data_IF_132430647938
#
_entry.id   IF_132430647938
#
_cell.length_a   1.000
_cell.length_b   1.000
_cell.length_c   1.000
_cell.angle_alpha   90.00
_cell.angle_beta   90.00
_cell.angle_gamma   90.00
#
_symmetry.space_group_name_H-M   'P 1'
#
loop_
_entity.id
_entity.type
_entity.pdbx_description
1 polymer ?
#
# COMPACT_ATOMS: atom_id res chain seq x y z
N UNK A 1 -13.18 -14.09 -4.22
CA UNK A 1 -14.06 -13.53 -3.66
C UNK A 1 -15.08 -12.68 -4.09
N UNK A 2 -16.49 -12.35 -4.34
CA UNK A 2 -16.78 -11.08 -5.26
C UNK A 2 -16.44 -9.84 -4.51
N UNK A 3 -16.85 -8.64 -4.92
CA UNK A 3 -16.33 -7.22 -4.79
C UNK A 3 -17.36 -6.71 -2.95
N UNK A 4 -16.01 -6.75 -2.14
CA UNK A 4 -16.71 -6.24 -1.06
C UNK A 4 -18.43 -5.03 -1.40
N UNK A 5 -18.41 -4.73 -2.09
CA UNK A 5 -19.59 -3.62 -2.57
C UNK A 5 -20.64 -4.27 -3.27
N UNK A 6 -21.91 -3.80 -2.40
CA UNK A 6 -23.48 -4.08 -3.67
C UNK A 6 -24.31 -3.85 -3.39
N UNK A 7 -24.82 -3.15 -4.67
CA UNK A 7 -26.63 -2.09 -4.61
C UNK A 7 -27.24 -3.19 -4.87
N UNK A 8 -28.41 -3.01 -4.56
CA UNK A 8 -29.55 -3.96 -4.29
C UNK A 8 -31.09 -2.93 -3.77
N UNK A 9 -31.85 -2.98 -5.48
CA UNK A 9 -32.68 -1.77 -5.17
C UNK A 9 -31.74 -0.51 -4.47
N UNK A 10 -32.44 0.00 -3.56
CA UNK A 10 -32.56 1.19 -2.69
C UNK A 10 -31.43 0.88 -1.48
N UNK A 11 -30.81 -0.01 -1.52
CA UNK A 11 -30.26 -0.80 0.00
C UNK A 11 -28.45 -0.88 -1.05
N UNK A 12 -27.53 -0.44 -0.19
CA UNK A 12 -25.93 -0.59 0.07
C UNK A 12 -26.08 -1.39 0.54
N UNK A 13 -24.86 -2.66 0.41
CA UNK A 13 -24.25 -3.58 1.66
C UNK A 13 -22.72 -3.25 1.13
N UNK A 14 -21.90 -2.95 2.17
CA UNK A 14 -20.63 -3.79 2.13
C UNK A 14 -20.16 -4.72 3.20
N UNK A 15 -19.57 -6.00 2.88
CA UNK A 15 -19.11 -7.12 3.28
C UNK A 15 -20.40 -7.69 4.00
N UNK A 16 -21.34 -8.03 3.05
CA UNK A 16 -22.84 -8.80 3.45
C UNK A 16 -23.52 -8.00 4.30
N UNK A 17 -22.95 -6.58 4.44
CA UNK A 17 -23.37 -6.11 5.95
C UNK A 17 -24.56 -4.39 4.96
N UNK A 18 -25.51 -4.37 5.50
CA UNK A 18 -26.34 -2.98 5.45
C UNK A 18 -25.41 -2.09 5.30
N UNK A 19 -24.61 -1.06 4.29
CA UNK A 19 -24.36 0.11 4.38
C UNK A 19 -24.95 1.80 5.19
N UNK A 20 -25.66 1.62 6.11
CA UNK A 20 -26.47 2.74 6.80
C UNK A 20 -26.15 4.20 6.16
N UNK A 21 -27.10 5.02 5.57
CA UNK A 21 -27.23 6.41 5.54
C UNK A 21 -26.25 6.08 3.37
N UNK A 22 -25.95 5.21 3.10
CA UNK A 22 -25.46 5.05 1.68
C UNK A 22 -26.65 5.62 1.08
N UNK A 23 -26.50 6.54 -0.44
CA UNK A 23 -27.57 6.79 -1.25
C UNK A 23 -27.18 5.68 -2.27
N UNK A 24 -28.10 4.94 -2.06
CA UNK A 24 -28.25 3.69 -3.77
C UNK A 24 -28.03 4.25 -5.03
N UNK A 25 -28.72 5.55 -5.33
CA UNK A 25 -28.87 5.99 -6.89
C UNK A 25 -28.08 6.93 -7.28
N UNK A 26 -27.12 7.08 -5.91
CA UNK A 26 -25.55 7.95 -6.47
C UNK A 26 -24.21 6.94 -6.34
N UNK A 27 -24.23 5.85 -5.52
CA UNK A 27 -23.45 4.71 -5.38
C UNK A 27 -22.78 4.21 -6.52
N UNK A 28 -21.14 4.62 -6.70
CA UNK A 28 -20.85 4.06 -7.22
C UNK A 28 -19.10 3.14 -6.48
N UNK A 29 -18.71 1.90 -7.07
CA UNK A 29 -17.53 1.31 -6.43
C UNK A 29 -16.53 1.86 -7.40
N UNK A 30 -15.54 2.28 -6.87
CA UNK A 30 -14.65 2.43 -7.75
C UNK A 30 -13.33 2.07 -7.76
N UNK A 31 -12.86 1.02 -6.35
CA UNK A 31 -12.08 0.34 -6.53
C UNK A 31 -12.89 -0.86 -5.94
N UNK A 32 -11.73 -2.23 -5.47
CA UNK A 32 -11.89 -3.01 -4.36
C UNK A 32 -11.83 -2.48 -2.75
N UNK A 33 -10.80 -1.33 -2.82
CA UNK A 33 -10.95 -0.43 -1.55
C UNK A 33 -11.62 0.48 -1.77
N UNK A 34 -12.35 1.14 -2.68
CA UNK A 34 -12.72 2.33 -2.31
C UNK A 34 -14.69 2.31 -3.15
N UNK A 35 -15.66 3.45 -2.53
CA UNK A 35 -16.52 3.27 -3.09
C UNK A 35 -17.12 4.93 -2.95
N UNK A 36 -18.06 5.69 -3.31
CA UNK A 36 -18.35 7.02 -3.04
C UNK A 36 -20.01 6.67 -3.23
N UNK A 37 -20.97 7.74 -2.50
CA UNK A 37 -22.31 8.40 -3.17
C UNK A 37 -21.71 10.03 -3.12
N UNK A 38 -22.87 10.55 -3.59
CA UNK A 38 -22.61 11.99 -3.98
C UNK A 38 -22.39 12.95 -2.44
N UNK A 39 -22.16 12.23 -1.06
CA UNK A 39 -22.14 12.87 0.15
C UNK A 39 -20.76 11.96 0.41
N UNK A 40 -20.19 11.01 0.27
CA UNK A 40 -19.32 10.09 1.26
C UNK A 40 -18.92 9.38 0.57
N UNK A 41 -17.54 9.23 1.03
CA UNK A 41 -16.34 8.08 0.61
C UNK A 41 -16.02 6.85 1.72
N UNK A 42 -15.88 5.97 1.27
CA UNK A 42 -15.93 4.37 2.08
C UNK A 42 -14.83 3.61 2.23
N UNK A 43 -14.34 3.03 2.44
CA UNK A 43 -13.49 2.04 2.74
C UNK A 43 -14.47 1.13 3.21
N UNK A 44 -14.07 -0.97 2.54
CA UNK A 44 -14.97 -1.57 3.49
C UNK A 44 -15.05 -1.49 5.28
N UNK A 45 -14.44 -0.68 5.52
CA UNK A 45 -14.30 -0.94 6.77
C UNK A 45 -14.61 0.88 7.58
N UNK A 46 -14.18 1.37 6.46
CA UNK A 46 -14.18 3.02 7.59
C UNK A 46 -14.69 3.55 6.72
N UNK A 47 -15.63 5.35 6.58
CA UNK A 47 -15.65 6.58 6.59
C UNK A 47 -14.46 7.08 6.13
N UNK A 48 -14.21 7.09 4.91
CA UNK A 48 -12.90 8.17 4.47
C UNK A 48 -13.34 10.21 4.17
N UNK A 49 -12.82 10.92 5.17
CA UNK A 49 -13.00 12.17 5.18
C UNK A 49 -11.75 13.26 4.04
N UNK A 50 -13.04 12.99 2.88
CA UNK A 50 -12.37 13.20 1.69
C UNK A 50 -13.88 13.54 0.59
N UNK A 51 -13.39 15.13 -0.22
CA UNK A 51 -14.81 15.59 -1.12
C UNK A 51 -15.17 14.11 -2.35
N UNK A 52 -16.86 13.92 -1.60
CA UNK A 52 -17.09 12.81 -2.96
C UNK A 52 -17.22 12.97 -3.98
N UNK A 53 -17.73 14.38 -4.27
CA UNK A 53 -17.74 14.39 -5.62
C UNK A 53 -16.73 14.73 -6.50
N UNK A 54 -15.68 14.88 -5.97
CA UNK A 54 -14.19 14.62 -6.54
C UNK A 54 -13.27 13.17 -6.17
N UNK A 55 -13.61 12.67 -5.67
CA UNK A 55 -12.82 11.21 -5.16
C UNK A 55 -12.98 10.11 -6.18
N UNK A 56 -11.82 10.16 -6.60
CA UNK A 56 -11.15 9.15 -7.22
C UNK A 56 -10.40 7.98 -6.73
N UNK A 57 -10.71 6.57 -7.59
CA UNK A 57 -9.73 6.06 -6.54
C UNK A 57 -8.31 5.79 -7.48
N UNK A 58 -7.41 5.45 -7.47
CA UNK A 58 -5.85 5.45 -7.78
C UNK A 58 -4.85 4.54 -8.40
N UNK A 59 -5.87 3.21 -7.85
CA UNK A 59 -5.67 1.72 -8.27
C UNK A 59 -6.62 0.79 -8.27
N UNK A 60 -5.92 -0.24 -8.17
CA UNK A 60 -7.42 -1.40 -8.15
C UNK A 60 -7.77 -2.09 -6.68
N UNK A 61 -7.22 -0.84 -5.55
CA UNK A 61 -7.41 -1.45 -4.54
C UNK A 61 -7.76 -2.54 -3.53
N UNK A 62 -6.52 -2.80 -4.53
CA UNK A 62 -6.04 -5.02 -3.93
C UNK A 62 -4.89 -5.47 -3.89
N UNK A 63 -4.54 -5.93 -2.84
CA UNK A 63 -3.04 -6.63 -2.52
C UNK A 63 -3.81 -8.38 -2.35
N UNK A 64 -3.05 -9.34 -2.41
CA UNK A 64 -3.53 -10.49 -1.87
C UNK A 64 -2.70 -10.86 -0.69
N UNK A 65 -3.05 -11.42 -0.34
CA UNK A 65 -2.27 -12.38 1.51
C UNK A 65 -1.58 -13.50 0.72
N UNK A 66 -0.95 -13.92 1.62
CA UNK A 66 0.02 -15.16 1.69
C UNK A 66 -1.10 -16.48 1.38
N UNK A 67 -2.53 -16.26 1.53
CA UNK A 67 -3.10 -17.37 0.92
C UNK A 67 -4.00 -17.39 0.10
N UNK A 68 -3.89 -15.50 -0.75
CA UNK A 68 -4.06 -15.43 -1.94
C UNK A 68 -5.73 -15.05 -1.95
N UNK A 69 -5.89 -14.60 -0.58
CA UNK A 69 -6.86 -14.04 -0.50
C UNK A 69 -7.36 -12.46 -0.80
N UNK A 70 -8.07 -11.44 -1.26
CA UNK A 70 -8.11 -10.32 -1.20
C UNK A 70 -8.36 -9.46 -0.54
N UNK A 71 -7.00 -8.40 -0.15
CA UNK A 71 -6.94 -7.28 0.52
C UNK A 71 -7.20 -6.46 0.33
N UNK A 72 -8.42 -5.84 0.41
CA UNK A 72 -8.41 -4.13 0.33
C UNK A 72 -7.16 -3.31 0.54
N UNK A 73 -6.85 -2.58 -0.47
CA UNK A 73 -5.48 -2.05 -0.12
C UNK A 73 -5.53 -1.30 -1.24
N UNK A 74 -4.84 0.19 -1.09
CA UNK A 74 -4.73 0.92 -2.43
C UNK A 74 -4.82 2.62 -2.20
N UNK A 75 -4.40 3.41 -3.06
CA UNK A 75 -4.60 5.12 -2.75
C UNK A 75 -6.19 5.27 -3.51
N UNK A 76 -6.71 6.45 -2.89
CA UNK A 76 -7.55 7.29 -3.86
C UNK A 76 -7.22 9.21 -3.64
N UNK A 77 -7.92 10.08 -4.23
CA UNK A 77 -7.92 11.15 -4.24
C UNK A 77 -9.27 12.01 -4.35
N UNK A 78 -9.60 13.05 -3.77
CA UNK A 78 -9.92 14.03 -3.77
C UNK A 78 -9.12 14.93 -4.71
N UNK A 79 -9.66 16.45 -4.92
CA UNK A 79 -8.77 17.65 -5.54
C UNK A 79 -7.92 17.96 -4.58
N UNK A 80 -8.16 17.76 -3.17
CA UNK A 80 -7.26 18.40 -1.77
C UNK A 80 -6.58 17.48 -1.17
N UNK A 81 -6.88 16.11 -0.96
CA UNK A 81 -6.05 14.69 -0.46
C UNK A 81 -5.65 13.44 -1.03
N UNK A 82 -4.57 12.95 -1.04
CA UNK A 82 -4.47 11.73 -1.17
C UNK A 82 -4.88 11.13 0.38
N UNK A 83 -5.65 9.85 0.18
CA UNK A 83 -5.71 8.89 0.73
C UNK A 83 -5.45 7.73 0.78
N UNK A 84 -4.42 6.83 1.69
CA UNK A 84 -4.19 5.39 1.80
C UNK A 84 -4.99 4.53 2.64
N UNK A 85 -5.71 3.43 1.73
CA UNK A 85 -5.97 2.22 2.88
C UNK A 85 -5.19 1.38 2.98
N UNK A 86 -4.98 0.36 4.16
CA UNK A 86 -4.01 -0.51 4.26
C UNK A 86 -5.29 -1.78 5.21
N UNK A 87 -6.24 -2.27 4.49
CA UNK A 87 -7.12 -2.95 4.93
C UNK A 87 -8.29 -2.76 6.00
N UNK A 88 -8.10 -2.97 6.94
CA UNK A 88 -9.20 -3.10 7.97
C UNK A 88 -8.66 -1.97 8.95
N UNK A 89 -7.46 -1.33 8.86
CA UNK A 89 -7.25 -0.22 9.55
C UNK A 89 -7.80 1.23 8.86
N UNK A 90 -7.89 2.46 9.69
CA UNK A 90 -8.24 3.74 9.49
C UNK A 90 -7.87 4.13 8.11
N UNK A 91 -8.31 4.43 7.26
CA UNK A 91 -7.44 5.30 6.03
C UNK A 91 -6.90 6.70 6.25
N UNK A 92 -6.04 6.64 5.95
CA UNK A 92 -4.35 7.96 6.31
C UNK A 92 -4.46 8.85 5.58
N UNK A 93 -4.46 10.37 5.24
CA UNK A 93 -3.86 11.24 4.58
C UNK A 93 -2.61 11.00 4.36
N UNK A 94 -2.29 11.09 3.21
CA UNK A 94 -0.81 10.97 2.51
C UNK A 94 0.07 12.53 3.07
N UNK A 95 0.36 12.60 3.57
CA UNK A 95 1.05 14.17 4.21
C UNK A 95 1.61 14.14 3.02
N UNK A 96 1.84 15.97 2.72
CA UNK A 96 2.33 16.55 1.63
C UNK A 96 2.22 15.91 0.17
N UNK A 97 1.87 14.97 -0.14
CA UNK A 97 1.22 14.42 -1.44
C UNK A 97 0.46 15.61 -2.30
N UNK A 98 0.95 15.48 -3.74
CA UNK A 98 -0.14 16.16 -4.77
C UNK A 98 -1.17 15.49 -5.54
N UNK A 99 -2.64 15.85 -4.82
CA UNK A 99 -3.69 14.90 -5.31
C UNK A 99 -3.65 14.91 -6.59
N UNK A 100 -3.44 15.77 -7.47
CA UNK A 100 -3.26 16.14 -9.04
C UNK A 100 -2.52 15.44 -9.94
N UNK A 101 -1.30 14.95 -9.46
CA UNK A 101 -0.26 14.61 -9.84
C UNK A 101 0.25 13.08 -9.11
N UNK A 102 -0.58 12.96 -8.11
CA UNK A 102 -0.01 11.56 -7.55
C UNK A 102 -0.55 10.43 -8.45
N UNK A 103 0.68 9.64 -8.19
CA UNK A 103 0.46 8.22 -9.30
C UNK A 103 0.75 6.72 -8.45
N UNK A 104 -0.36 5.91 -7.98
CA UNK A 104 -0.08 5.03 -7.08
C UNK A 104 0.56 3.69 -8.25
N UNK A 105 1.97 3.25 -7.57
CA UNK A 105 2.01 2.19 -8.05
C UNK A 105 1.65 1.00 -8.16
N UNK A 106 0.44 0.80 -7.65
CA UNK A 106 -0.35 -0.46 -6.70
C UNK A 106 0.20 -1.11 -5.34
N UNK A 107 -0.69 -2.15 -4.82
CA UNK A 107 -0.10 -1.90 -3.64
C UNK A 107 0.37 -1.01 -2.25
N UNK A 108 1.18 -0.95 -2.42
CA UNK A 108 1.81 0.07 -1.26
C UNK A 108 2.80 1.45 -1.77
N UNK A 109 2.67 1.37 -2.92
CA UNK A 109 3.83 2.26 -3.23
C UNK A 109 3.26 3.37 -4.02
N UNK A 110 3.46 4.63 -4.29
CA UNK A 110 3.03 5.68 -4.89
C UNK A 110 4.04 7.01 -5.15
N UNK A 111 4.01 7.89 -5.45
CA UNK A 111 4.62 9.18 -6.21
C UNK A 111 3.90 10.06 -6.07
N UNK A 112 5.08 11.43 -6.24
CA UNK A 112 4.09 12.60 -6.74
C UNK A 112 5.61 12.69 -7.50
N UNK A 113 5.60 14.54 -7.97
CA UNK A 113 6.89 15.10 -8.63
C UNK A 113 7.71 15.20 -7.73
N UNK A 114 7.48 15.52 -6.54
CA UNK A 114 8.29 15.57 -4.85
C UNK A 114 8.86 14.82 -4.10
N UNK A 115 7.57 13.98 -3.75
CA UNK A 115 8.30 12.67 -2.62
C UNK A 115 7.67 11.44 -3.64
N UNK A 116 8.04 10.52 -2.99
CA UNK A 116 8.02 8.89 -2.67
C UNK A 116 7.57 8.82 -1.76
N UNK A 117 6.63 7.33 -2.15
CA UNK A 117 5.33 6.94 -0.69
C UNK A 117 5.43 5.64 -0.60
N UNK A 118 5.65 5.15 0.72
CA UNK A 118 4.92 3.97 1.29
C UNK A 118 4.01 3.68 2.54
N UNK A 119 3.44 2.80 1.81
CA UNK A 119 1.88 2.86 2.99
C UNK A 119 1.67 4.36 3.64
N UNK A 120 0.99 5.43 2.41
CA UNK A 120 0.32 6.77 2.70
C UNK A 120 1.81 7.83 3.64
N UNK A 121 2.77 7.08 3.50
CA UNK A 121 3.60 7.70 4.41
C UNK A 121 4.78 8.23 3.65
N UNK A 122 5.47 9.11 3.53
CA UNK A 122 6.82 10.07 2.83
C UNK A 122 7.62 9.38 2.90
N UNK A 123 9.09 8.32 2.06
CA UNK A 123 10.38 8.39 2.24
C UNK A 123 11.10 9.62 2.13
N UNK A 124 11.39 9.74 3.07
CA UNK A 124 12.29 11.11 3.65
C UNK A 124 13.85 10.65 3.18
N UNK A 125 13.92 11.92 2.50
CA UNK A 125 15.50 11.62 1.72
C UNK A 125 14.88 10.97 0.04
N UNK A 126 14.39 10.40 -0.50
CA UNK A 126 14.11 10.02 -1.70
C UNK A 126 13.59 10.73 -2.88
N UNK A 127 14.48 10.70 -3.89
CA UNK A 127 14.35 11.76 -5.14
C UNK A 127 12.95 10.52 -6.11
N UNK A 128 11.69 11.09 -6.49
CA UNK A 128 11.54 10.28 -7.50
C UNK A 128 11.93 10.30 -8.93
N UNK A 129 12.87 11.14 -9.22
CA UNK A 129 13.71 10.80 -10.19
C UNK A 129 14.93 9.62 -10.22
N UNK A 130 15.00 9.46 -9.37
CA UNK A 130 16.12 7.86 -8.59
C UNK A 130 15.32 6.75 -8.71
N UNK A 131 14.43 6.89 -7.80
CA UNK A 131 13.97 6.18 -7.10
C UNK A 131 13.39 5.01 -7.72
N UNK A 132 13.83 3.53 -7.37
CA UNK A 132 13.42 1.95 -7.98
C UNK A 132 13.00 1.49 -6.37
N UNK A 133 12.04 0.78 -7.01
CA UNK A 133 11.50 -0.46 -6.17
C UNK A 133 12.43 -1.48 -6.79
N UNK A 134 13.09 -2.38 -5.90
CA UNK A 134 14.06 -3.74 -5.92
C UNK A 134 13.13 -4.66 -5.77
N UNK A 135 11.99 -4.85 -4.89
CA UNK A 135 11.08 -5.70 -4.65
C UNK A 135 9.69 -5.51 -3.99
N UNK A 136 8.91 -4.94 -4.89
CA UNK A 136 7.51 -4.72 -4.07
C UNK A 136 6.68 -5.83 -3.19
N UNK A 137 6.93 -7.20 -3.26
CA UNK A 137 6.71 -8.64 -1.90
C UNK A 137 7.06 -7.83 -0.70
N UNK A 138 8.82 -7.79 -0.80
CA UNK A 138 9.21 -7.36 0.28
C UNK A 138 9.36 -5.78 0.17
N UNK A 139 8.70 -5.02 -0.13
CA UNK A 139 8.50 -3.96 0.68
C UNK A 139 9.99 -2.83 0.41
N UNK A 140 10.98 -3.47 -0.46
CA UNK A 140 11.97 -2.65 -0.83
C UNK A 140 12.38 -2.11 -1.96
N UNK A 141 12.66 -0.82 -1.93
CA UNK A 141 13.64 0.16 -2.73
C UNK A 141 14.15 1.46 -2.29
N UNK A 142 15.22 1.71 -3.44
CA UNK A 142 16.36 2.70 -3.36
C UNK A 142 16.15 3.89 -3.81
N UNK A 143 16.67 4.67 -3.65
CA UNK A 143 17.23 6.31 -3.95
C UNK A 143 18.01 7.26 -3.65
N UNK A 144 18.71 7.82 -3.63
CA UNK A 144 20.21 8.76 -3.67
C UNK A 144 20.94 7.61 -3.16
N UNK A 145 21.11 6.55 -2.99
CA UNK A 145 22.17 5.79 -2.56
C UNK A 145 21.78 5.20 -1.25
N UNK A 146 20.08 5.21 -0.73
CA UNK A 146 19.59 4.52 0.32
C UNK A 146 18.94 3.51 -0.44
N UNK A 147 19.08 2.97 0.87
CA UNK A 147 17.66 1.43 0.90
C UNK A 147 16.60 2.15 1.60
N UNK A 148 15.15 2.05 1.57
CA UNK A 148 13.93 1.75 2.22
C UNK A 148 13.26 0.01 2.34
N UNK A 149 12.98 -0.08 3.77
CA UNK A 149 11.30 -1.25 3.87
C UNK A 149 11.02 -0.07 4.08
N UNK A 150 9.44 -0.56 3.01
CA UNK A 150 8.58 0.27 3.15
C UNK A 150 8.99 1.69 3.24
N UNK A 151 8.34 2.77 3.89
CA UNK A 151 8.89 3.98 4.32
C UNK A 151 10.11 4.37 5.04
N UNK A 152 10.31 3.16 5.81
CA UNK A 152 12.18 3.68 6.54
C UNK A 152 12.86 2.89 6.29
N UNK A 153 13.95 4.35 5.93
CA UNK A 153 15.77 4.02 6.04
C UNK A 153 15.85 2.92 6.73
N UNK A 154 17.19 2.16 5.71
CA UNK A 154 17.47 0.40 6.20
C UNK A 154 18.88 0.98 6.14
N UNK A 155 20.09 0.95 7.06
CA UNK A 155 21.04 0.39 7.24
C UNK A 155 21.92 -0.16 6.14
N UNK A 156 21.69 0.03 4.89
CA UNK A 156 22.27 -0.97 3.86
C UNK A 156 23.01 -0.38 2.49
N UNK A 157 23.91 -0.91 2.01
CA UNK A 157 24.62 -0.90 1.14
C UNK A 157 23.56 -0.91 -0.40
N UNK A 158 23.20 0.43 -0.53
CA UNK A 158 22.04 0.77 -1.79
C UNK A 158 22.94 -0.15 -3.15
N UNK A 159 24.12 0.37 -3.24
CA UNK A 159 25.04 -0.21 -4.76
C UNK A 159 25.21 -1.82 -4.69
N UNK A 160 24.61 -2.99 -3.66
CA UNK A 160 25.01 -4.29 -3.71
C UNK A 160 23.78 -4.53 -3.16
N UNK A 161 22.70 -3.82 -2.81
CA UNK A 161 21.26 -4.79 -2.20
C UNK A 161 20.43 -5.41 -3.03
N UNK A 162 20.56 -6.57 -2.91
CA UNK A 162 19.61 -7.15 -3.55
C UNK A 162 18.39 -8.18 -2.53
N UNK A 163 17.36 -8.75 -3.34
CA UNK A 163 16.22 -9.88 -2.75
C UNK A 163 16.73 -11.03 -3.16
N UNK A 164 16.64 -12.07 -2.13
CA UNK A 164 16.81 -13.42 -2.66
C UNK A 164 15.66 -14.52 -2.26
N UNK A 165 15.65 -15.70 -2.76
CA UNK A 165 14.83 -16.59 -2.44
C UNK A 165 15.42 -18.29 -1.57
N UNK A 166 15.79 -17.84 -0.36
CA UNK A 166 16.33 -18.90 0.55
C UNK A 166 15.60 -20.40 0.75
N UNK A 167 16.17 -21.68 0.96
CA UNK A 167 15.22 -22.91 1.23
C UNK A 167 15.98 -22.64 2.97
N UNK A 168 14.68 -22.99 4.03
CA UNK A 168 15.46 -23.37 5.22
C UNK A 168 14.26 -23.98 5.67
N UNK A 169 14.34 -25.18 6.52
CA UNK A 169 13.43 -25.82 7.00
C UNK A 169 12.23 -26.69 5.79
N UNK A 170 12.95 -26.75 4.70
CA UNK A 170 12.01 -27.34 3.45
C UNK A 170 11.09 -26.34 2.78
N UNK A 171 11.30 -24.59 3.28
CA UNK A 171 10.46 -24.07 2.66
C UNK A 171 10.74 -23.09 2.35
N UNK A 172 10.41 -22.10 1.17
CA UNK A 172 11.03 -21.05 0.47
C UNK A 172 11.21 -19.93 1.90
N UNK A 173 11.78 -19.44 1.47
CA UNK A 173 11.80 -18.00 2.68
C UNK A 173 12.25 -16.62 1.52
N UNK A 174 11.92 -15.22 1.65
CA UNK A 174 11.98 -14.16 1.09
C UNK A 174 13.43 -13.70 1.94
N UNK A 175 14.76 -13.45 1.77
CA UNK A 175 15.75 -12.22 2.06
C UNK A 175 16.36 -11.32 1.28
N UNK A 176 16.66 -9.91 2.27
CA UNK A 176 17.17 -9.06 1.56
C UNK A 176 18.22 -9.27 2.22
N UNK A 177 19.36 -8.96 1.12
CA UNK A 177 20.91 -8.56 1.70
C UNK A 177 21.87 -7.38 0.86
N UNK A 178 22.66 -7.27 1.37
CA UNK A 178 23.95 -6.64 0.70
C UNK A 178 25.18 -7.07 0.89
N UNK A 179 26.75 -6.75 0.46
CA UNK A 179 27.45 -7.12 0.30
C UNK A 179 27.32 -7.58 2.01
N UNK A 180 27.66 -7.36 2.58
CA UNK A 180 28.02 -7.52 4.36
C UNK A 180 26.88 -8.33 5.10
N UNK A 181 25.75 -7.91 4.82
CA UNK A 181 24.72 -8.97 5.78
C UNK A 181 23.39 -8.68 5.07
N UNK A 182 22.57 -9.58 5.99
CA UNK A 182 21.09 -9.71 5.38
C UNK A 182 20.23 -9.31 6.25
N UNK A 183 18.85 -8.77 5.70
CA UNK A 183 17.67 -8.40 6.19
C UNK A 183 16.39 -9.04 5.70
N UNK A 184 15.79 -9.20 7.22
CA UNK A 184 14.34 -9.32 7.57
C UNK A 184 13.39 -8.08 8.11
N UNK A 185 12.33 -8.21 6.97
CA UNK A 185 11.74 -6.56 7.85
C UNK A 185 12.07 -5.18 8.04
N UNK A 186 13.62 -5.15 7.08
CA UNK A 186 14.28 -4.41 7.26
C UNK A 186 15.63 -4.41 8.36
N UNK A 187 15.42 -5.41 9.10
CA UNK A 187 15.98 -5.34 10.03
C UNK A 187 17.20 -6.34 9.90
N UNK A 188 18.70 -5.55 10.14
CA UNK A 188 19.71 -6.19 10.24
C UNK A 188 20.65 -7.48 10.14
N UNK A 189 21.14 -8.44 9.84
CA UNK A 189 21.11 -9.43 10.74
C UNK A 189 22.52 -10.37 10.06
N UNK A 190 23.37 -10.58 10.73
CA UNK A 190 24.45 -12.00 10.60
C UNK A 190 23.67 -12.95 10.36
N UNK A 191 24.79 -13.93 9.74
CA UNK A 191 24.86 -15.02 8.82
C UNK A 191 23.69 -15.90 10.05
N UNK A 192 24.32 -15.96 11.10
CA UNK A 192 24.26 -16.76 12.15
C UNK A 192 22.83 -16.49 12.47
N UNK A 193 22.23 -14.80 12.49
CA UNK A 193 21.29 -14.92 13.85
C UNK A 193 19.96 -14.56 12.45
N UNK A 194 20.00 -15.00 10.97
CA UNK A 194 19.45 -15.10 9.76
C UNK A 194 18.92 -16.58 10.02
N UNK A 195 19.93 -17.34 10.08
CA UNK A 195 20.17 -19.03 10.38
C UNK A 195 18.96 -18.77 11.52
N UNK A 196 19.22 -18.77 12.63
CA UNK A 196 18.12 -18.95 14.30
C UNK A 196 16.98 -18.17 13.76
N UNK A 197 16.57 -17.05 12.57
CA UNK A 197 15.56 -16.63 12.63
C UNK A 197 14.73 -17.65 11.69
N UNK A 198 15.40 -18.32 10.61
CA UNK A 198 14.88 -18.99 9.69
C UNK A 198 14.75 -20.91 10.18
N UNK A 199 15.14 -21.16 10.92
CA UNK A 199 14.77 -22.15 11.52
C UNK A 199 13.63 -22.83 12.33
#
# INVERSE_FOLDING_TARGET
MSSPWRVEGERVWRMGNRLPRADAATFRVLSFSFARDAERVWTPWHRVKADAATFRALDRGVVHDDLGEPVAHGYGADRDVVVFSAGVGRPVRVAGAEPAAFLSLGGFFGHDARSCYSHGRPLRGADPGDWRIVDQRMLYSTSGGRVYHAWRPVPADAATFTTLTVTSAGRLRQVARDAERFYLDGEPLSERELAERLR
#
